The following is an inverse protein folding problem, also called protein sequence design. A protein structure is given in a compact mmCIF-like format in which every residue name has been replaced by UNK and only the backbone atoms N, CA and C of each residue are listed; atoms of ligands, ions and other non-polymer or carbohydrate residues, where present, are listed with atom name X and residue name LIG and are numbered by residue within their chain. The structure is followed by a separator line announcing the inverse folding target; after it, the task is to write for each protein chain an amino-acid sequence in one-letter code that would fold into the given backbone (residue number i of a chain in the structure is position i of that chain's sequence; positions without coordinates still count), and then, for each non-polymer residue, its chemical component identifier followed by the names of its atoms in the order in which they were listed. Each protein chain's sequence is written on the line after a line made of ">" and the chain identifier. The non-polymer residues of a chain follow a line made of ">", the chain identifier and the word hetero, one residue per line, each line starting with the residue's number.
data_IF_075838431890
#
_entry.id   IF_075838431890
#
_cell.length_a   1.000
_cell.length_b   1.000
_cell.length_c   1.000
_cell.angle_alpha   90.00
_cell.angle_beta   90.00
_cell.angle_gamma   90.00
#
_symmetry.space_group_name_H-M   'P 1'
#
loop_
_entity.id
_entity.type
_entity.pdbx_description
1 polymer ?
#
# COMPACT_ATOMS: atom_id res chain seq x y z
N UNK A 1 6.15 22.94 0.87
CA UNK A 1 5.14 21.89 0.37
C UNK A 1 5.42 21.38 -0.74
N UNK A 2 5.41 19.73 -1.02
CA UNK A 2 5.74 19.07 -2.24
C UNK A 2 4.86 17.98 -2.25
N UNK A 3 5.19 16.97 -3.19
CA UNK A 3 4.58 15.75 -3.56
C UNK A 3 4.88 14.97 -2.38
N UNK A 4 5.02 14.53 -1.33
CA UNK A 4 4.92 13.67 -0.47
C UNK A 4 4.01 12.20 -0.52
N UNK A 5 4.48 11.06 -0.69
CA UNK A 5 4.01 9.71 -1.16
C UNK A 5 3.88 8.67 -0.35
N UNK A 6 2.72 7.85 0.54
CA UNK A 6 2.80 7.11 1.00
C UNK A 6 2.50 5.79 1.19
N UNK A 7 3.04 5.00 0.99
CA UNK A 7 2.49 3.51 1.13
C UNK A 7 1.89 2.61 2.45
N UNK A 8 0.68 1.91 2.69
CA UNK A 8 0.37 1.70 3.78
C UNK A 8 0.26 0.20 3.57
N UNK A 9 0.35 -0.93 4.38
CA UNK A 9 0.08 -2.11 4.89
C UNK A 9 -0.96 -1.88 5.63
N UNK A 10 -2.37 -2.77 5.24
CA UNK A 10 -3.23 -2.78 6.37
C UNK A 10 -4.25 -4.04 6.00
N UNK A 11 -4.78 -4.25 7.41
CA UNK A 11 -5.07 -5.28 7.94
C UNK A 11 -5.97 -5.46 8.51
N UNK A 12 -7.23 -6.06 8.05
CA UNK A 12 -8.71 -5.75 9.12
C UNK A 12 -8.76 -7.16 9.68
N UNK A 13 -8.98 -6.92 11.00
CA UNK A 13 -9.27 -8.10 12.07
C UNK A 13 -10.74 -8.22 12.47
N UNK A 14 -11.29 -8.77 12.37
CA UNK A 14 -13.16 -9.35 12.85
C UNK A 14 -12.62 -9.86 14.06
N UNK A 15 -13.79 -9.46 15.09
CA UNK A 15 -14.33 -9.19 16.42
C UNK A 15 -14.48 -11.26 16.57
N UNK A 16 -15.19 -11.68 15.04
CA UNK A 16 -15.14 -12.89 15.34
C UNK A 16 -14.94 -13.73 13.99
N UNK A 17 -13.95 -14.93 14.36
CA UNK A 17 -13.79 -15.97 13.50
C UNK A 17 -15.19 -17.16 13.45
N UNK A 18 -14.69 -17.15 11.78
CA UNK A 18 -15.97 -17.98 11.30
C UNK A 18 -15.52 -19.61 11.33
N UNK A 19 -15.35 -20.86 11.74
CA UNK A 19 -15.09 -22.28 11.47
C UNK A 19 -16.42 -23.23 11.33
N UNK A 20 -15.98 -24.18 10.08
CA UNK A 20 -17.13 -24.68 9.99
C UNK A 20 -16.71 -26.29 10.91
N UNK A 21 -17.91 -26.35 11.80
CA UNK A 21 -17.86 -27.94 12.48
C UNK A 21 -18.00 -28.77 11.61
N UNK A 22 -17.73 -30.02 11.91
CA UNK A 22 -17.46 -31.12 11.62
C UNK A 22 -19.47 -31.75 10.76
N UNK A 23 -20.36 -31.00 11.52
CA UNK A 23 -21.13 -31.27 10.75
C UNK A 23 -22.21 -30.31 10.09
N UNK A 24 -20.76 -29.65 9.29
CA UNK A 24 -21.44 -28.64 8.31
C UNK A 24 -21.58 -27.44 8.88
N UNK A 25 -21.82 -27.31 9.92
CA UNK A 25 -22.89 -25.27 10.93
C UNK A 25 -21.32 -25.02 11.00
N UNK A 26 -21.67 -23.80 10.73
CA UNK A 26 -20.94 -22.69 11.20
C UNK A 26 -21.02 -22.34 12.59
N UNK A 27 -19.49 -22.40 13.29
CA UNK A 27 -19.30 -22.12 14.81
C UNK A 27 -18.48 -20.59 14.76
N UNK A 28 -19.14 -19.99 16.03
CA UNK A 28 -19.00 -18.49 16.13
C UNK A 28 -17.98 -18.62 17.21
N UNK A 29 -16.79 -18.08 16.77
CA UNK A 29 -15.74 -18.13 18.40
C UNK A 29 -14.95 -16.53 18.39
N UNK A 30 -14.85 -15.83 19.14
CA UNK A 30 -13.91 -14.34 19.25
C UNK A 30 -12.76 -14.62 18.71
N UNK A 31 -12.56 -13.88 17.91
CA UNK A 31 -11.25 -13.39 17.07
C UNK A 31 -9.93 -13.27 18.68
N UNK A 32 -9.21 -14.04 18.34
CA UNK A 32 -8.11 -13.49 19.69
C UNK A 32 -6.88 -12.40 19.38
N UNK A 33 -7.12 -12.13 17.92
CA UNK A 33 -6.18 -10.30 17.75
C UNK A 33 -6.67 -9.82 17.79
N UNK A 34 -8.21 -9.96 17.62
CA UNK A 34 -9.38 -8.71 17.79
C UNK A 34 -9.19 -8.56 19.22
N UNK A 35 -9.18 -9.46 20.18
CA UNK A 35 -9.24 -9.19 21.72
C UNK A 35 -7.78 -8.91 22.14
N UNK A 36 -6.85 -9.20 21.82
CA UNK A 36 -5.36 -8.52 22.00
C UNK A 36 -5.48 -6.99 21.58
N UNK A 37 -5.83 -7.15 20.39
CA UNK A 37 -5.45 -5.40 20.00
C UNK A 37 -6.61 -4.42 20.04
N UNK A 38 -7.41 -5.09 20.65
CA UNK A 38 -8.74 -3.82 21.18
C UNK A 38 -8.06 -3.62 22.85
N UNK A 39 -7.56 -4.34 23.39
CA UNK A 39 -6.97 -4.16 25.26
C UNK A 39 -5.66 -3.90 24.85
N UNK A 40 -4.38 -3.92 23.69
CA UNK A 40 -3.74 -3.09 23.88
C UNK A 40 -3.81 -1.65 23.45
N UNK A 41 -5.34 -1.39 22.79
CA UNK A 41 -5.47 -0.08 22.32
C UNK A 41 -6.19 0.84 23.78
N UNK A 42 -7.10 0.07 24.66
CA UNK A 42 -7.22 0.64 25.86
C UNK A 42 -8.89 0.89 25.55
N UNK A 43 -9.40 -0.53 24.41
CA UNK A 43 -10.78 0.00 23.77
C UNK A 43 -11.49 -1.40 24.32
N UNK A 44 -11.09 -1.92 25.21
CA UNK A 44 -12.05 -3.04 25.94
C UNK A 44 -13.73 -2.39 26.63
N UNK A 45 -13.12 -1.63 26.90
CA UNK A 45 -14.94 -0.97 27.96
C UNK A 45 -16.05 -0.38 26.53
N UNK A 46 -15.16 0.47 25.54
CA UNK A 46 -16.13 0.79 24.43
C UNK A 46 -16.01 0.20 23.65
N UNK A 47 -15.05 -0.79 23.10
CA UNK A 47 -15.23 -1.21 22.16
C UNK A 47 -16.68 -2.57 21.63
N UNK A 48 -17.12 -2.48 20.41
CA UNK A 48 -18.39 -2.86 20.14
C UNK A 48 -18.31 -4.16 20.85
N UNK A 49 -19.61 -4.95 21.34
CA UNK A 49 -20.50 -6.00 21.98
C UNK A 49 -19.48 -7.12 21.36
N UNK A 50 -18.37 -8.36 21.42
CA UNK A 50 -17.74 -9.11 21.26
C UNK A 50 -18.52 -10.49 20.68
N UNK A 51 -19.97 -10.56 21.20
CA UNK A 51 -20.90 -10.90 20.38
C UNK A 51 -21.70 -10.61 19.35
N UNK A 52 -21.42 -9.48 19.02
CA UNK A 52 -21.95 -8.88 17.64
C UNK A 52 -20.15 -8.95 16.93
N UNK A 53 -20.80 -8.92 15.48
CA UNK A 53 -19.48 -8.35 14.38
C UNK A 53 -19.25 -7.17 14.40
N UNK A 54 -18.01 -7.13 14.65
CA UNK A 54 -16.92 -5.77 14.40
C UNK A 54 -15.83 -5.95 13.86
N UNK A 55 -15.18 -4.71 13.45
CA UNK A 55 -14.15 -5.05 12.93
C UNK A 55 -13.29 -3.69 13.39
N UNK A 56 -11.49 -4.23 13.03
CA UNK A 56 -10.74 -3.17 13.94
C UNK A 56 -10.02 -3.18 12.52
N UNK A 57 -9.17 -1.87 11.89
CA UNK A 57 -8.24 -2.34 11.01
C UNK A 57 -6.70 -1.41 11.60
N UNK A 58 -5.69 -2.53 11.31
CA UNK A 58 -4.15 -1.92 11.53
C UNK A 58 -3.77 -1.40 10.31
N UNK A 59 -3.37 -0.41 10.47
CA UNK A 59 -2.85 0.22 9.09
C UNK A 59 -1.30 0.72 9.46
N UNK A 60 0.11 0.07 8.83
CA UNK A 60 1.03 0.79 8.81
C UNK A 60 1.58 1.37 7.59
N UNK A 61 2.85 2.25 7.71
CA UNK A 61 3.17 3.31 6.75
C UNK A 61 4.54 2.15 6.53
N UNK A 62 4.85 1.46 5.30
CA UNK A 62 6.06 0.59 4.86
C UNK A 62 6.28 1.21 3.74
N UNK A 63 5.83 2.03 3.63
CA UNK A 63 6.87 3.01 1.96
C UNK A 63 6.58 5.16 2.07
N UNK A 64 7.14 5.21 1.99
CA UNK A 64 7.41 6.67 1.53
C UNK A 64 8.32 7.31 0.47
N UNK A 65 7.99 8.00 -0.54
CA UNK A 65 8.55 8.76 -1.51
C UNK A 65 8.18 10.16 -1.88
N UNK A 66 9.26 11.00 -1.69
CA UNK A 66 9.02 12.36 -1.71
C UNK A 66 9.44 13.14 -3.24
N UNK A 67 8.50 13.56 -3.46
CA UNK A 67 8.75 14.18 -5.58
C UNK A 67 9.34 13.15 -6.46
N UNK A 68 8.91 11.96 -6.36
CA UNK A 68 9.46 10.87 -7.01
C UNK A 68 8.28 11.05 -8.16
N UNK A 69 7.78 11.45 -8.48
CA UNK A 69 6.44 12.22 -9.53
C UNK A 69 6.29 10.88 -10.52
N UNK A 70 7.73 10.02 -11.36
CA UNK A 70 7.27 9.18 -12.26
C UNK A 70 6.41 8.05 -11.41
N UNK A 71 7.20 7.58 -10.44
CA UNK A 71 6.11 6.39 -9.54
C UNK A 71 4.44 7.31 -9.03
N UNK A 72 4.66 8.25 -8.87
CA UNK A 72 3.39 8.55 -8.27
C UNK A 72 2.12 8.88 -9.67
N UNK A 73 2.92 8.98 -11.00
CA UNK A 73 2.27 9.03 -12.13
C UNK A 73 1.86 7.62 -12.48
N UNK A 74 2.76 6.46 -12.16
CA UNK A 74 2.50 4.92 -12.15
C UNK A 74 1.48 4.75 -11.28
N UNK A 75 1.08 5.56 -10.76
CA UNK A 75 0.10 4.70 -9.63
C UNK A 75 -1.26 5.28 -10.01
N UNK A 76 -1.37 6.55 -10.37
CA UNK A 76 -2.21 7.23 -10.98
C UNK A 76 -2.84 6.60 -12.25
N UNK A 77 -1.52 6.42 -13.48
CA UNK A 77 -2.50 5.73 -14.71
C UNK A 77 -2.68 4.25 -14.39
N UNK A 78 -2.31 3.34 -13.90
CA UNK A 78 -2.42 2.26 -13.48
C UNK A 78 -3.38 1.61 -12.75
N UNK A 79 -3.97 2.56 -11.50
CA UNK A 79 -5.30 2.35 -10.49
C UNK A 79 -6.32 3.50 -10.29
N UNK A 80 -5.97 4.05 -11.09
CA UNK A 80 -7.05 4.95 -10.73
C UNK A 80 -8.10 5.78 -12.15
N UNK A 81 -7.65 4.79 -13.51
CA UNK A 81 -8.26 5.52 -14.30
C UNK A 81 -7.79 6.95 -15.21
N UNK A 82 -6.07 7.32 -14.02
CA UNK A 82 -5.80 9.14 -14.40
C UNK A 82 -6.20 9.73 -13.46
N UNK A 83 -7.01 9.78 -12.41
CA UNK A 83 -7.77 10.51 -12.02
C UNK A 83 -6.88 10.97 -10.08
N UNK A 84 -6.57 12.14 -10.60
CA UNK A 84 -5.45 12.31 -8.98
C UNK A 84 -6.00 13.70 -7.88
N UNK A 85 -6.47 13.00 -7.12
CA UNK A 85 -6.81 13.81 -5.81
C UNK A 85 -6.82 13.67 -4.95
N UNK A 86 -5.57 13.26 -4.56
CA UNK A 86 -5.23 12.52 -3.19
C UNK A 86 -5.62 11.57 -2.32
N UNK A 87 -7.01 11.13 -3.22
CA UNK A 87 -7.37 9.94 -2.76
C UNK A 87 -6.41 8.68 -2.32
N UNK A 88 -6.97 7.77 -1.35
CA UNK A 88 -6.38 6.29 -1.17
C UNK A 88 -6.34 5.60 -2.04
N UNK A 89 -5.57 4.87 -2.94
CA UNK A 89 -5.58 4.20 -3.85
C UNK A 89 -5.46 2.71 -3.59
N UNK A 90 -6.17 1.72 -3.40
CA UNK A 90 -5.93 -0.03 -2.94
C UNK A 90 -5.31 -0.46 -4.38
N UNK A 91 -3.77 -0.98 -3.46
CA UNK A 91 -2.47 -1.79 -4.39
C UNK A 91 -2.76 -2.84 -4.24
N UNK A 92 -3.34 -3.40 -5.47
CA UNK A 92 -2.61 -5.20 -5.35
C UNK A 92 -1.52 -5.61 -5.04
N UNK A 93 -0.95 -7.10 -4.92
CA UNK A 93 0.08 -7.38 -4.59
C UNK A 93 1.04 -7.23 -5.89
N UNK A 94 -0.11 -7.88 -6.73
CA UNK A 94 0.74 -7.82 -8.87
C UNK A 94 1.04 -6.73 -8.81
N UNK A 95 -0.09 -5.30 -8.55
CA UNK A 95 0.65 -4.05 -8.85
C UNK A 95 1.80 -3.43 -8.39
N UNK A 96 2.70 -4.26 -7.38
CA UNK A 96 3.44 -3.83 -6.79
C UNK A 96 5.29 -4.77 -7.36
N UNK A 97 4.78 -6.10 -7.73
CA UNK A 97 5.00 -6.84 -8.96
C UNK A 97 5.52 -5.90 -9.90
N UNK A 98 3.95 -5.51 -11.03
CA UNK A 98 4.48 -5.04 -11.99
C UNK A 98 5.13 -3.72 -12.10
N UNK A 99 4.99 -2.72 -10.74
CA UNK A 99 5.65 -1.36 -10.16
C UNK A 99 7.42 -2.07 -10.64
N UNK A 100 7.71 -3.41 -9.64
CA UNK A 100 8.92 -3.12 -9.35
C UNK A 100 9.52 -3.80 -10.88
N UNK A 101 8.85 -4.53 -11.50
CA UNK A 101 9.21 -4.76 -12.90
C UNK A 101 9.41 -3.91 -13.73
N UNK A 102 8.86 -2.34 -13.92
CA UNK A 102 8.74 -1.82 -14.46
C UNK A 102 10.06 -0.51 -14.45
N UNK A 103 10.54 -0.92 -13.14
CA UNK A 103 11.50 0.11 -12.43
C UNK A 103 12.69 -0.71 -12.69
N UNK A 104 13.09 -1.93 -12.37
CA UNK A 104 14.07 -2.72 -13.37
C UNK A 104 14.30 -2.69 -14.36
N UNK A 105 13.22 -2.43 -14.93
CA UNK A 105 13.53 -2.64 -16.88
C UNK A 105 14.09 -1.20 -16.66
N UNK A 106 14.04 0.10 -16.66
CA UNK A 106 14.60 1.05 -16.57
C UNK A 106 15.51 1.10 -16.41
N UNK A 107 16.16 0.45 -15.17
CA UNK A 107 16.96 0.99 -14.70
C UNK A 107 18.44 -0.04 -15.20
N UNK A 108 17.71 -1.22 -15.88
CA UNK A 108 18.72 -2.17 -16.66
C UNK A 108 18.67 -1.21 -18.23
N UNK A 109 18.06 -0.70 -18.91
CA UNK A 109 18.65 0.58 -19.53
C UNK A 109 17.40 1.71 -19.49
N UNK A 110 18.75 2.92 -19.48
CA UNK A 110 18.02 4.30 -19.05
C UNK A 110 17.18 5.25 -19.97
N UNK A 111 17.74 4.16 -21.47
CA UNK A 111 16.67 5.22 -22.48
C UNK A 111 15.13 4.67 -22.48
N UNK A 112 14.81 3.77 -21.84
CA UNK A 112 13.24 3.40 -22.04
C UNK A 112 12.66 4.26 -21.12
N UNK A 113 13.61 5.20 -19.96
CA UNK A 113 13.07 5.90 -19.01
C UNK A 113 11.32 6.42 -19.50
N UNK A 114 11.83 7.49 -20.44
CA UNK A 114 10.36 8.23 -21.10
C UNK A 114 9.27 6.77 -21.27
N UNK A 115 9.56 5.96 -21.96
CA UNK A 115 8.40 4.97 -22.55
C UNK A 115 7.92 4.44 -21.47
N UNK A 116 8.80 3.92 -20.00
CA UNK A 116 7.84 3.16 -19.79
C UNK A 116 7.54 3.59 -18.02
N UNK A 117 8.65 4.49 -17.66
CA UNK A 117 8.13 4.96 -16.36
C UNK A 117 8.17 6.86 -16.33
N UNK A 118 6.96 7.51 -17.26
CA UNK A 118 7.04 8.93 -17.40
C UNK A 118 6.97 9.92 -16.25
N UNK A 119 7.70 10.90 -15.95
CA UNK A 119 7.64 11.70 -15.20
C UNK A 119 6.36 12.39 -15.22
N UNK A 120 6.00 12.69 -14.65
CA UNK A 120 4.30 13.76 -14.50
C UNK A 120 4.57 15.08 -13.61
N UNK A 121 4.07 16.33 -14.38
CA UNK A 121 4.29 17.46 -14.14
C UNK A 121 3.18 17.97 -13.27
N UNK A 122 3.54 18.44 -12.13
CA UNK A 122 2.71 19.71 -11.56
C UNK A 122 3.40 20.41 -10.50
N UNK A 123 2.73 21.84 -10.30
CA UNK A 123 3.86 22.52 -9.25
C UNK A 123 4.50 22.33 -8.21
N UNK A 124 3.55 20.92 -7.20
CA UNK A 124 4.63 20.41 -6.33
C UNK A 124 5.66 19.04 -6.47
N UNK A 125 5.64 18.70 -7.67
CA UNK A 125 5.91 17.53 -8.11
C UNK A 125 7.22 17.10 -8.16
N UNK A 126 7.99 18.43 -8.65
CA UNK A 126 9.83 18.24 -8.59
C UNK A 126 10.00 18.26 -9.89
N UNK A 127 10.93 17.95 -10.35
CA UNK A 127 11.88 17.59 -11.59
C UNK A 127 11.30 16.64 -12.63
N UNK A 128 11.27 17.08 -14.28
CA UNK A 128 10.42 15.97 -14.74
C UNK A 128 11.48 15.64 -15.26
N UNK A 129 12.68 16.06 -15.33
CA UNK A 129 14.41 15.35 -15.94
C UNK A 129 14.70 14.14 -15.37
N UNK A 130 15.00 13.29 -16.44
CA UNK A 130 15.54 12.24 -16.12
C UNK A 130 16.58 11.81 -15.97
N UNK A 131 17.26 12.81 -14.60
CA UNK A 131 18.30 12.64 -14.36
C UNK A 131 18.97 11.78 -12.92
N UNK A 132 19.89 12.37 -12.50
CA UNK A 132 20.64 11.21 -11.41
C UNK A 132 19.28 10.86 -10.46
N UNK A 133 19.02 11.84 -9.90
CA UNK A 133 17.69 11.69 -8.82
C UNK A 133 16.36 11.08 -8.89
N UNK A 134 15.74 10.94 -10.51
CA UNK A 134 15.06 10.17 -10.87
C UNK A 134 15.20 8.87 -10.91
N UNK A 135 16.59 8.31 -11.90
CA UNK A 135 17.04 7.04 -11.15
C UNK A 135 17.45 6.48 -10.03
N UNK A 136 17.49 7.44 -8.90
CA UNK A 136 18.21 7.40 -7.80
C UNK A 136 16.57 6.58 -7.11
N UNK A 137 15.62 7.91 -7.32
CA UNK A 137 14.61 7.38 -6.78
C UNK A 137 13.45 5.86 -7.43
N UNK A 138 14.01 5.46 -8.47
CA UNK A 138 13.59 4.28 -9.48
C UNK A 138 14.04 3.35 -8.51
N UNK A 139 15.77 3.16 -8.22
CA UNK A 139 16.16 2.50 -7.56
C UNK A 139 15.81 1.85 -5.78
N UNK A 140 15.23 3.00 -5.44
CA UNK A 140 15.20 3.24 -3.88
C UNK A 140 13.85 2.28 -4.05
N UNK A 141 12.75 2.85 -5.10
CA UNK A 141 11.58 1.75 -5.06
C UNK A 141 11.46 0.42 -5.06
N UNK A 142 12.62 -0.10 -6.34
CA UNK A 142 13.02 -1.76 -6.17
C UNK A 142 13.34 -2.03 -4.87
N UNK A 143 14.06 -1.41 -4.22
CA UNK A 143 14.81 -2.29 -2.93
C UNK A 143 13.62 -2.25 -1.74
N UNK A 144 12.84 -0.99 -1.79
CA UNK A 144 11.75 -1.44 -0.87
C UNK A 144 10.55 -1.86 -0.99
N UNK A 145 10.03 -2.38 -2.94
CA UNK A 145 8.98 -2.92 -3.23
C UNK A 145 9.51 -4.26 -3.25
N UNK A 146 10.65 -4.43 -3.27
CA UNK A 146 11.52 -6.15 -3.26
C UNK A 146 11.04 -6.27 -1.84
N UNK A 147 11.32 -5.59 -0.93
CA UNK A 147 11.50 -6.30 0.49
C UNK A 147 9.87 -6.21 0.88
N UNK A 148 8.64 -5.51 0.73
CA UNK A 148 7.78 -5.55 0.79
C UNK A 148 6.67 -6.70 0.55
N UNK A 149 7.51 -7.23 -1.27
CA UNK A 149 6.51 -8.20 -1.47
C UNK A 149 7.06 -9.63 -0.94
N UNK A 150 7.87 -9.35 -0.21
CA UNK A 150 8.76 -10.99 0.80
C UNK A 150 8.60 -10.61 2.12
N UNK A 151 8.70 -9.19 3.10
CA UNK A 151 8.18 -9.77 4.60
C UNK A 151 6.78 -9.23 4.65
N UNK A 152 5.88 -8.88 3.70
CA UNK A 152 4.66 -8.48 4.15
C UNK A 152 3.92 -10.05 3.76
N UNK A 153 3.15 -10.60 5.15
CA UNK A 153 2.84 -12.01 5.14
C UNK A 153 1.35 -11.65 3.99
N UNK A 154 0.49 -12.90 3.39
CA UNK A 154 -0.41 -12.74 2.99
C UNK A 154 -1.78 -12.24 3.69
N UNK A 155 -2.96 -11.54 3.09
CA UNK A 155 -4.02 -11.11 3.74
C UNK A 155 -3.62 -9.95 4.09
N UNK A 156 -2.73 -9.26 4.10
CA UNK A 156 -2.59 -7.61 4.12
C UNK A 156 -2.83 -6.94 2.99
N UNK A 157 -3.59 -5.96 2.65
CA UNK A 157 -3.74 -5.56 1.91
C UNK A 157 -2.62 -3.69 1.84
N UNK A 158 -2.47 -3.48 0.37
CA UNK A 158 -1.73 -2.13 0.71
C UNK A 158 -2.81 -1.37 0.04
N UNK A 159 -1.87 0.03 0.31
CA UNK A 159 -2.50 0.97 -0.04
C UNK A 159 -1.76 2.63 0.17
N UNK A 160 -1.81 3.18 -1.23
CA UNK A 160 -1.00 4.25 -1.84
C UNK A 160 -2.09 5.65 -1.49
N UNK A 161 -1.14 6.53 -1.02
CA UNK A 161 -2.02 8.10 -0.95
C UNK A 161 -0.95 9.09 -1.15
N UNK A 162 -1.14 9.69 -1.48
CA UNK A 162 -0.09 11.21 -2.43
C UNK A 162 -0.87 12.39 -1.25
N UNK A 163 0.16 13.38 -0.96
CA UNK A 163 -0.22 14.77 -0.48
C UNK A 163 0.58 15.54 -1.53
N UNK A 164 -0.11 16.35 -2.12
CA UNK A 164 0.53 17.68 -2.60
C UNK A 164 -0.23 19.04 -2.93
#
# INVERSE_FOLDING_TARGET
>A
MGLDMYLYARKGISSIDWATASDGTLDKKPNADYTILTSLMGATDWAYDPNQLAFAQVSIQVGYWRKVNAIHNWFIENLTDGEDNCQPIYVPRSSLIDLKITCEEVLADHSRAEELLPTGAGFFFGSTEYDEWYFHGVEKTVEMVSKLIEDVPEGWAFEYQASW
#
